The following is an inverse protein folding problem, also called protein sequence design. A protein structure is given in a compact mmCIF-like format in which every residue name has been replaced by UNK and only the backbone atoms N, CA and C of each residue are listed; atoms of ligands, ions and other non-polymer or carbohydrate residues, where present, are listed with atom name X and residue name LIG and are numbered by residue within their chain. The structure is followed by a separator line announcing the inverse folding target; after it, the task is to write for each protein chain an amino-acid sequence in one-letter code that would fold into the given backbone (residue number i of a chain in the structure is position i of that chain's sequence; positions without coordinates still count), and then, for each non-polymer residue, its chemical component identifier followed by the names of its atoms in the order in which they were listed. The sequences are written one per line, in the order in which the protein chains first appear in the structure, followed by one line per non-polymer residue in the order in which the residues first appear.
data_IF_984128167621
#
_entry.id   IF_984128167621
#
_cell.length_a   1.000
_cell.length_b   1.000
_cell.length_c   1.000
_cell.angle_alpha   90.00
_cell.angle_beta   90.00
_cell.angle_gamma   90.00
#
_symmetry.space_group_name_H-M   'P 1'
#
loop_
_entity.id
_entity.type
_entity.pdbx_description
1 polymer ?
#
# COMPACT_ATOMS: atom_id res chain seq x y z
N UNK A 1 18.42 4.82 -8.79
CA UNK A 1 18.64 4.65 -7.00
C UNK A 1 17.41 5.38 -6.41
N UNK A 2 16.44 4.21 -5.49
CA UNK A 2 15.38 4.83 -5.13
C UNK A 2 15.68 5.53 -3.79
N UNK A 3 15.23 6.73 -3.97
CA UNK A 3 15.55 7.49 -2.42
C UNK A 3 14.15 7.51 -1.57
N UNK A 4 14.72 7.28 -0.39
CA UNK A 4 14.15 7.09 1.15
C UNK A 4 13.59 8.62 0.80
N UNK A 5 12.37 8.69 1.55
CA UNK A 5 11.14 9.96 1.74
C UNK A 5 11.15 9.87 2.94
N UNK A 6 12.01 10.98 4.14
CA UNK A 6 11.48 11.06 5.16
C UNK A 6 11.31 12.18 5.65
N UNK A 7 11.16 12.35 6.95
CA UNK A 7 10.63 13.60 7.83
C UNK A 7 9.32 14.65 7.11
N UNK A 8 9.65 15.92 7.09
CA UNK A 8 8.13 16.68 6.66
C UNK A 8 7.80 16.49 5.17
N UNK A 9 8.63 16.08 4.18
CA UNK A 9 8.41 15.11 2.95
C UNK A 9 7.42 13.89 3.52
N UNK A 10 7.65 13.27 3.90
CA UNK A 10 6.97 11.89 4.32
C UNK A 10 5.59 12.21 4.50
N UNK A 11 5.83 13.20 5.66
CA UNK A 11 4.49 14.05 6.05
C UNK A 11 3.86 14.25 5.38
N UNK A 12 3.74 15.27 4.76
CA UNK A 12 3.51 15.97 3.39
C UNK A 12 2.43 14.86 2.27
N UNK A 13 3.42 13.75 2.50
CA UNK A 13 3.12 12.61 0.95
C UNK A 13 1.63 11.89 1.60
N UNK A 14 2.25 11.54 2.64
CA UNK A 14 1.37 10.88 3.17
C UNK A 14 -0.38 11.40 3.55
N UNK A 15 -0.38 12.80 3.88
CA UNK A 15 -1.26 13.81 4.13
C UNK A 15 -2.39 13.76 2.84
N UNK A 16 -1.50 13.67 2.04
CA UNK A 16 -2.35 13.61 0.45
C UNK A 16 -3.09 12.22 -0.09
N UNK A 17 -2.51 10.88 0.89
CA UNK A 17 -3.38 9.59 1.39
C UNK A 17 -4.19 9.57 2.23
N UNK A 18 -5.30 10.06 2.55
CA UNK A 18 -5.88 9.82 4.27
C UNK A 18 -6.24 8.70 4.27
N UNK A 19 -6.39 7.71 3.82
CA UNK A 19 -6.82 6.15 4.30
C UNK A 19 -5.61 5.31 4.81
N UNK A 20 -4.28 6.09 4.57
CA UNK A 20 -3.17 5.71 4.72
C UNK A 20 -2.65 5.66 5.90
N UNK A 21 -1.57 5.07 7.18
CA UNK A 21 -1.14 5.47 8.08
C UNK A 21 0.03 5.31 8.09
N UNK A 22 1.32 5.58 8.88
CA UNK A 22 2.68 5.35 8.36
C UNK A 22 2.56 4.42 10.26
N UNK A 23 3.12 2.91 9.94
CA UNK A 23 3.27 2.46 11.44
C UNK A 23 4.67 1.60 11.25
N UNK A 24 5.12 0.55 11.71
CA UNK A 24 6.11 -0.18 12.13
C UNK A 24 6.95 -0.74 10.81
N UNK A 25 5.83 -1.40 10.04
CA UNK A 25 6.58 -1.94 9.23
C UNK A 25 5.93 -1.28 7.83
N UNK A 26 5.91 0.43 7.20
CA UNK A 26 5.44 0.97 6.45
C UNK A 26 4.14 1.83 6.37
N UNK A 27 3.89 1.84 4.66
CA UNK A 27 2.87 2.85 5.06
C UNK A 27 1.60 1.82 5.01
N UNK A 28 0.29 1.65 5.77
CA UNK A 28 -0.14 0.84 6.04
C UNK A 28 -1.98 1.18 5.62
N UNK A 29 -2.52 0.29 4.86
CA UNK A 29 -4.16 0.55 4.79
C UNK A 29 -4.78 -0.54 5.27
N UNK A 30 -5.86 -0.22 6.20
CA UNK A 30 -6.87 -1.52 6.00
C UNK A 30 -8.33 -1.39 5.73
N UNK A 31 -8.79 -2.31 5.00
CA UNK A 31 -9.74 -2.36 4.41
C UNK A 31 -10.73 -3.46 4.56
N UNK A 32 -12.53 -2.97 4.75
CA UNK A 32 -13.35 -3.87 5.01
C UNK A 32 -13.97 -3.89 4.15
N UNK A 33 -14.31 -5.64 3.56
CA UNK A 33 -14.81 -5.86 2.35
C UNK A 33 -16.06 -5.86 2.85
N UNK A 34 -17.06 -6.23 2.02
CA UNK A 34 -18.54 -7.15 2.49
C UNK A 34 -17.94 -8.15 2.85
N UNK A 35 -17.90 -9.00 2.04
CA UNK A 35 -17.30 -10.57 1.93
C UNK A 35 -16.48 -11.14 1.07
N UNK A 36 -15.61 -12.20 1.64
CA UNK A 36 -14.35 -12.97 1.66
C UNK A 36 -13.97 -12.58 -0.27
N UNK A 37 -14.63 -12.92 -0.93
CA UNK A 37 -14.95 -13.27 -2.56
C UNK A 37 -14.55 -11.35 -3.30
N UNK A 38 -15.15 -10.43 -2.56
CA UNK A 38 -14.96 -8.83 -2.90
C UNK A 38 -13.27 -8.95 -2.13
N UNK A 39 -13.01 -9.46 -0.74
CA UNK A 39 -11.84 -9.19 -0.76
C UNK A 39 -10.80 -9.50 -1.68
N UNK A 40 -11.23 -10.62 -2.30
CA UNK A 40 -10.02 -11.81 -3.05
C UNK A 40 -9.88 -10.82 -4.04
N UNK A 41 -10.95 -10.70 -4.87
CA UNK A 41 -10.79 -9.51 -5.83
C UNK A 41 -9.94 -8.48 -5.75
N UNK A 42 -10.10 -7.78 -4.71
CA UNK A 42 -9.20 -6.63 -4.50
C UNK A 42 -7.51 -7.50 -4.66
N UNK A 43 -7.04 -8.40 -3.74
CA UNK A 43 -5.85 -8.98 -3.93
C UNK A 43 -5.58 -9.25 -4.97
N UNK A 44 -6.41 -9.87 -5.93
CA UNK A 44 -5.50 -10.52 -7.21
C UNK A 44 -5.91 -8.96 -8.44
N UNK A 45 -6.38 -8.05 -8.07
CA UNK A 45 -6.09 -6.75 -8.65
C UNK A 45 -5.03 -5.82 -8.01
N UNK A 46 -4.91 -5.86 -6.94
CA UNK A 46 -3.37 -5.77 -6.36
C UNK A 46 -2.04 -6.15 -6.95
N UNK A 47 -2.17 -7.51 -6.95
CA UNK A 47 -1.04 -8.22 -7.14
C UNK A 47 -0.79 -8.02 -8.64
N UNK A 48 -1.60 -8.08 -9.28
CA UNK A 48 -1.76 -7.13 -11.17
C UNK A 48 -0.55 -6.17 -11.22
N UNK A 49 -1.01 -4.85 -10.17
CA UNK A 49 -0.17 -3.73 -10.12
C UNK A 49 1.01 -4.23 -9.62
N UNK A 50 0.85 -4.87 -8.80
CA UNK A 50 2.37 -5.29 -8.10
C UNK A 50 3.42 -5.81 -8.95
N UNK A 51 3.43 -6.57 -9.75
CA UNK A 51 3.96 -7.30 -10.60
C UNK A 51 4.53 -6.48 -11.68
N UNK A 52 3.40 -5.63 -12.37
CA UNK A 52 3.83 -4.14 -13.63
C UNK A 52 4.86 -3.29 -12.60
N UNK A 53 4.83 -2.70 -11.64
CA UNK A 53 5.73 -2.28 -10.99
C UNK A 53 6.70 -2.71 -10.25
N UNK A 54 7.01 -4.06 -10.32
CA UNK A 54 7.95 -5.00 -9.82
C UNK A 54 7.91 -4.18 -8.43
N UNK A 55 6.93 -3.63 -7.65
CA UNK A 55 7.24 -4.21 -6.28
C UNK A 55 5.82 -4.27 -4.98
N UNK A 56 5.90 -5.29 -4.70
CA UNK A 56 5.20 -6.28 -3.84
C UNK A 56 4.93 -5.47 -2.56
N UNK A 57 3.44 -5.12 -2.37
CA UNK A 57 3.01 -4.92 -0.93
C UNK A 57 2.81 -5.91 -0.22
N UNK A 58 3.30 -5.99 0.59
CA UNK A 58 2.92 -6.98 2.50
C UNK A 58 1.09 -6.86 2.38
N UNK A 59 0.92 -8.39 2.38
CA UNK A 59 -0.87 -8.32 2.66
C UNK A 59 -1.06 -9.16 3.71
N UNK A 60 -1.77 -9.30 4.49
CA UNK A 60 -2.73 -9.73 5.32
C UNK A 60 -4.30 -10.01 4.94
N UNK A 61 -4.79 -11.52 5.01
CA UNK A 61 -5.91 -11.59 4.66
C UNK A 61 -6.74 -12.35 5.53
N UNK A 62 -7.88 -11.77 6.33
CA UNK A 62 -8.27 -12.27 7.40
C UNK A 62 -10.19 -12.29 6.84
N UNK A 63 -10.47 -13.15 6.31
CA UNK A 63 -11.45 -13.29 6.11
C UNK A 63 -12.21 -11.90 4.78
N UNK A 64 -12.99 -10.74 5.79
CA UNK A 64 -12.96 -10.03 4.57
C UNK A 64 -12.13 -8.66 4.73
N UNK A 65 -11.48 -9.00 5.53
CA UNK A 65 -10.44 -7.58 6.55
C UNK A 65 -9.04 -7.52 6.35
N UNK A 66 -8.58 -7.14 5.14
CA UNK A 66 -7.53 -6.50 4.65
C UNK A 66 -6.23 -5.78 4.57
N UNK A 67 -5.32 -6.19 5.16
CA UNK A 67 -4.32 -5.05 5.40
C UNK A 67 -2.63 -4.81 4.17
N UNK A 68 -2.51 -4.37 4.46
CA UNK A 68 -1.64 -3.80 2.87
C UNK A 68 -0.54 -2.55 3.74
N UNK A 69 0.58 -3.20 3.46
CA UNK A 69 1.53 -3.01 4.02
C UNK A 69 2.43 -2.33 2.95
N UNK A 70 3.05 -1.46 2.71
CA UNK A 70 4.02 -0.85 1.03
C UNK A 70 5.30 -0.44 1.82
N UNK A 71 6.41 -0.84 1.73
CA UNK A 71 7.69 -0.11 2.19
C UNK A 71 8.35 -1.01 0.82
N UNK A 72 9.92 -0.20 0.67
CA UNK A 72 11.20 -0.63 -0.04
C UNK A 72 11.89 -1.07 0.50
N UNK A 73 12.15 -2.31 0.53
CA UNK A 73 13.04 -3.08 1.50
C UNK A 73 14.38 -2.53 0.62
N UNK A 74 14.65 -3.05 -0.27
CA UNK A 74 15.91 -2.78 -0.96
C UNK A 74 16.49 -1.45 -0.39
N UNK A 75 15.48 -0.17 -0.42
CA UNK A 75 15.76 1.29 0.16
C UNK A 75 16.10 1.41 1.60
N UNK A 76 15.42 0.56 2.37
CA UNK A 76 15.46 0.35 3.67
C UNK A 76 13.96 1.86 4.41
N UNK A 77 13.10 1.96 3.57
CA UNK A 77 12.10 2.47 4.33
C UNK A 77 10.99 3.10 2.88
N UNK A 78 10.86 4.22 2.71
CA UNK A 78 9.33 4.57 2.22
C UNK A 78 10.14 5.12 1.07
N UNK A 79 9.49 5.11 -0.73
CA UNK A 79 10.31 5.57 -1.72
C UNK A 79 8.57 5.76 -2.48
N UNK A 80 9.26 7.12 -3.46
CA UNK A 80 8.39 7.49 -4.53
C UNK A 80 7.27 5.74 -5.01
N UNK A 81 8.06 4.62 -4.64
CA UNK A 81 7.02 3.48 -5.52
C UNK A 81 5.52 3.20 -4.26
N UNK A 82 6.43 3.48 -3.33
CA UNK A 82 5.06 3.03 -2.34
C UNK A 82 4.30 3.71 -2.46
N UNK A 83 4.56 5.32 -2.65
CA UNK A 83 3.49 6.25 -2.67
C UNK A 83 2.47 6.29 -4.08
N UNK A 84 3.38 6.29 -4.73
CA UNK A 84 2.23 5.96 -6.20
C UNK A 84 1.25 4.81 -5.91
N UNK A 85 2.31 3.44 -5.65
CA UNK A 85 0.91 2.16 -5.24
C UNK A 85 -0.08 2.34 -4.40
N UNK A 86 0.19 2.90 -3.46
CA UNK A 86 -0.55 3.35 -2.39
C UNK A 86 -2.15 4.27 -3.31
N UNK A 87 -1.33 5.08 -3.80
CA UNK A 87 -2.73 5.43 -5.19
C UNK A 87 -3.38 5.01 -6.04
N UNK A 88 -2.35 3.97 -6.54
CA UNK A 88 -3.30 2.88 -7.50
C UNK A 88 -4.12 2.42 -6.99
N UNK A 89 -3.61 1.91 -5.69
CA UNK A 89 -4.77 1.35 -4.72
C UNK A 89 -6.01 1.16 -4.20
N UNK A 90 -5.71 2.74 -4.04
CA UNK A 90 -6.95 3.80 -3.66
C UNK A 90 -7.83 3.81 -4.74
N UNK A 91 -7.52 4.25 -5.94
CA UNK A 91 -8.18 4.01 -7.44
C UNK A 91 -9.07 2.70 -7.41
N UNK A 92 -8.94 1.17 -6.88
CA UNK A 92 -9.31 0.40 -6.74
C UNK A 92 -10.78 0.02 -6.14
N UNK A 93 -10.90 1.05 -5.29
CA UNK A 93 -11.33 0.85 -3.78
C UNK A 93 -12.19 2.49 -4.03
N UNK A 94 -12.31 3.17 -5.28
CA UNK A 94 -13.15 4.20 -5.49
C UNK A 94 -14.78 3.56 -6.15
#
# INVERSE_FOLDING_TARGET
MRKVIEGAKLKDAVADLPSWKLEKDGLVRKILFPDFKAAIAFVNQAAEFAEQADHHPDIDIRFNKIRVALTTHSAGGITRMDLDMAARLDELLK
#
